data_IF_111227194678
#
_entry.id   IF_111227194678
#
_cell.length_a   1.000
_cell.length_b   1.000
_cell.length_c   1.000
_cell.angle_alpha   90.00
_cell.angle_beta   90.00
_cell.angle_gamma   90.00
#
_symmetry.space_group_name_H-M   'P 1'
#
loop_
_entity.id
_entity.type
_entity.pdbx_description
1 polymer ?
#
# COMPACT_ATOMS: atom_id res chain seq x y z
N UNK A 1 0.63 11.27 31.42
CA UNK A 1 0.36 11.60 30.16
C UNK A 1 0.07 10.66 29.18
N UNK A 2 -0.71 10.52 28.95
CA UNK A 2 -2.00 9.32 28.38
C UNK A 2 -1.36 9.57 26.66
N UNK A 3 -0.81 8.48 25.97
CA UNK A 3 -0.69 8.24 24.84
C UNK A 3 -1.62 8.01 23.85
N UNK A 4 -2.17 8.83 23.41
CA UNK A 4 -3.49 8.42 22.41
C UNK A 4 -3.56 8.37 20.85
N UNK A 5 -3.44 7.24 20.59
CA UNK A 5 -3.65 6.55 18.98
C UNK A 5 -4.81 7.41 18.43
N UNK A 6 -4.86 8.59 17.45
CA UNK A 6 -5.50 9.14 16.44
C UNK A 6 -5.67 8.41 14.85
N UNK A 7 -6.62 7.66 14.68
CA UNK A 7 -6.82 7.44 13.52
C UNK A 7 -6.84 8.67 12.33
N UNK A 8 -5.77 8.77 11.68
CA UNK A 8 -5.33 9.34 10.63
C UNK A 8 -6.14 9.25 9.08
N UNK A 9 -6.27 7.87 8.92
CA UNK A 9 -6.42 7.76 7.82
C UNK A 9 -6.84 6.03 7.11
N UNK A 10 -7.59 5.72 6.05
CA UNK A 10 -7.97 4.38 5.88
C UNK A 10 -7.23 4.28 4.79
N UNK A 11 -6.35 2.84 4.47
CA UNK A 11 -5.64 2.71 3.53
C UNK A 11 -6.77 1.85 2.51
N UNK A 12 -6.98 1.80 1.33
CA UNK A 12 -8.39 0.89 0.87
C UNK A 12 -7.99 0.47 -0.90
N UNK A 13 -7.80 -0.73 -0.41
CA UNK A 13 -7.59 -1.88 -2.21
C UNK A 13 -7.61 -2.95 -1.99
N UNK A 14 -7.39 -4.19 -0.61
CA UNK A 14 -7.77 -5.02 -0.04
C UNK A 14 -9.04 -5.97 -0.88
N UNK A 15 -9.24 -6.41 -1.25
CA UNK A 15 -10.78 -7.08 -2.03
C UNK A 15 -11.08 -8.08 -0.69
N UNK A 16 -9.86 -8.61 0.29
CA UNK A 16 -10.44 -9.65 0.82
C UNK A 16 -9.62 -8.96 2.94
N UNK A 17 -10.15 -9.97 3.35
CA UNK A 17 -9.38 -9.92 4.96
C UNK A 17 -7.68 -10.09 4.78
N UNK A 18 -7.35 -8.77 5.25
CA UNK A 18 -5.74 -8.37 5.55
C UNK A 18 -5.66 -9.41 6.59
N UNK A 19 -4.45 -10.70 6.04
CA UNK A 19 -4.40 -11.66 7.31
C UNK A 19 -2.98 -10.95 7.86
N UNK A 20 -2.07 -10.09 7.08
CA UNK A 20 -0.81 -9.74 8.10
C UNK A 20 -0.57 -8.47 7.32
N UNK A 21 0.14 -7.49 8.62
CA UNK A 21 0.73 -6.13 8.29
C UNK A 21 2.57 -6.04 8.57
N UNK A 22 3.32 -6.35 7.62
CA UNK A 22 4.54 -5.76 7.84
C UNK A 22 5.38 -4.59 7.90
N UNK A 23 5.97 -4.47 8.76
CA UNK A 23 6.78 -2.59 8.39
C UNK A 23 8.17 -2.89 8.17
N UNK A 24 9.49 -1.97 7.86
CA UNK A 24 10.13 -2.04 8.09
C UNK A 24 10.69 -0.94 8.60
N UNK A 25 12.01 -0.60 9.70
CA UNK A 25 12.34 0.24 10.36
C UNK A 25 13.36 0.80 9.05
N UNK A 26 14.08 0.26 8.28
CA UNK A 26 14.83 0.90 7.27
C UNK A 26 14.01 1.95 5.59
N UNK A 27 12.54 1.93 5.96
CA UNK A 27 11.78 2.32 5.37
C UNK A 27 10.71 2.96 5.82
N UNK A 28 10.45 3.88 6.75
CA UNK A 28 9.41 4.46 7.59
C UNK A 28 8.23 4.62 7.07
N UNK A 29 8.28 4.94 5.34
CA UNK A 29 7.45 5.44 4.85
C UNK A 29 6.71 3.91 3.86
N UNK A 30 7.23 2.96 4.20
CA UNK A 30 6.74 1.65 3.26
C UNK A 30 6.05 0.43 4.85
N UNK A 31 4.80 0.33 3.93
CA UNK A 31 4.47 -0.58 4.65
C UNK A 31 3.51 -1.58 3.91
N UNK A 32 3.67 -2.87 4.27
CA UNK A 32 3.06 -3.97 3.83
C UNK A 32 1.69 -4.66 4.15
N UNK A 33 1.09 -4.79 3.33
CA UNK A 33 -0.10 -5.65 3.59
C UNK A 33 -0.32 -6.60 2.89
N UNK A 34 -0.99 -8.09 3.35
CA UNK A 34 -1.02 -9.25 3.02
C UNK A 34 -2.73 -9.66 2.62
N UNK A 35 -3.05 -10.29 2.06
CA UNK A 35 -4.78 -10.32 2.31
C UNK A 35 -4.50 -11.83 1.76
N UNK A 36 -6.09 -12.45 1.71
CA UNK A 36 -6.58 -13.60 1.67
C UNK A 36 -7.01 -13.69 0.12
N UNK A 37 -6.99 -12.61 -0.47
CA UNK A 37 -7.32 -12.17 -1.95
C UNK A 37 -6.15 -12.46 -2.42
N UNK A 38 -5.16 -13.05 -2.20
CA UNK A 38 -3.62 -13.37 -2.75
C UNK A 38 -2.98 -12.44 -3.02
N UNK A 39 -3.49 -11.25 -3.25
CA UNK A 39 -2.23 -10.02 -3.19
C UNK A 39 -1.80 -9.38 -2.26
N UNK A 40 -0.35 -8.81 -2.06
CA UNK A 40 0.45 -8.17 -1.16
C UNK A 40 0.38 -6.74 -2.20
N UNK A 41 0.22 -5.38 -1.23
CA UNK A 41 0.01 -4.03 -1.73
C UNK A 41 1.29 -4.18 -0.91
N UNK A 42 1.93 -3.01 -1.64
CA UNK A 42 3.25 -2.48 -1.02
C UNK A 42 2.67 -0.37 -0.87
N UNK A 43 2.05 -0.21 0.46
CA UNK A 43 1.94 1.14 1.14
C UNK A 43 2.88 2.07 0.90
N UNK A 44 2.48 3.44 -0.25
CA UNK A 44 3.86 4.20 0.24
C UNK A 44 3.34 5.59 0.83
N UNK A 45 3.42 5.38 2.26
CA UNK A 45 2.65 6.92 2.84
C UNK A 45 3.05 7.89 2.74
N UNK A 46 2.21 8.64 1.85
CA UNK A 46 2.57 10.03 1.87
C UNK A 46 1.33 10.46 3.55
N UNK A 47 2.26 11.24 4.52
CA UNK A 47 1.49 11.87 5.25
C UNK A 47 0.56 13.06 5.35
N UNK A 48 0.00 12.85 4.14
CA UNK A 48 -0.94 13.37 3.66
C UNK A 48 -2.58 13.76 4.31
N UNK A 49 -3.31 14.53 4.39
CA UNK A 49 -4.53 14.60 5.60
C UNK A 49 -5.73 13.63 4.50
N UNK A 50 -5.41 13.71 3.37
CA UNK A 50 -6.41 13.34 2.16
C UNK A 50 -5.83 11.91 1.83
N UNK A 51 -5.00 11.74 1.47
CA UNK A 51 -4.63 10.36 0.84
C UNK A 51 -3.22 9.96 1.55
N UNK A 52 -3.74 9.25 2.72
CA UNK A 52 -2.76 8.15 3.35
C UNK A 52 -1.28 7.18 2.63
N UNK A 53 -2.24 6.78 1.73
CA UNK A 53 -0.93 6.02 0.93
C UNK A 53 -1.57 5.52 -0.33
N UNK A 54 -0.36 5.65 -1.07
CA UNK A 54 -0.25 5.31 -2.64
C UNK A 54 -0.35 4.06 -2.53
N UNK A 55 -1.00 2.80 -3.39
CA UNK A 55 -0.93 1.35 -3.40
C UNK A 55 0.08 1.17 -4.56
N UNK A 56 1.10 0.99 -4.34
CA UNK A 56 1.52 -0.01 -5.30
C UNK A 56 1.77 -1.25 -5.75
N UNK A 57 1.03 -1.55 -6.10
CA UNK A 57 1.06 -2.86 -6.81
C UNK A 57 1.46 -3.44 -8.39
N UNK A 58 2.21 -4.18 -8.31
CA UNK A 58 2.42 -4.43 -9.69
C UNK A 58 1.12 -4.85 -10.77
N UNK A 59 1.44 -4.35 -11.80
CA UNK A 59 0.54 -4.22 -12.95
C UNK A 59 0.26 -6.39 -13.63
N UNK A 60 -0.98 -6.63 -13.16
CA UNK A 60 -0.80 -8.25 -13.97
C UNK A 60 0.62 -7.83 -14.87
N UNK A 61 1.20 -9.33 -14.99
CA UNK A 61 2.17 -9.36 -15.83
C UNK A 61 2.16 -9.81 -17.25
N UNK A 62 0.89 -9.43 -17.35
CA UNK A 62 -0.03 -9.69 -19.38
C UNK A 62 -0.63 -7.60 -19.38
N UNK A 63 -0.35 -7.09 -18.63
CA UNK A 63 -0.57 -5.45 -19.37
C UNK A 63 1.08 -5.27 -19.39
N UNK A 64 1.74 -5.53 -20.78
CA UNK A 64 2.44 -5.01 -21.51
C UNK A 64 2.46 -4.31 -22.27
N UNK A 65 0.84 -3.61 -22.53
CA UNK A 65 0.78 -2.55 -23.50
C UNK A 65 0.93 -0.92 -22.92
N UNK A 66 1.10 -1.32 -21.46
CA UNK A 66 1.83 0.78 -21.22
C UNK A 66 3.31 1.26 -21.49
N UNK A 67 4.10 0.54 -22.51
CA UNK A 67 5.29 1.23 -23.01
C UNK A 67 4.72 2.02 -23.92
N UNK A 68 4.69 3.37 -23.80
CA UNK A 68 5.01 3.93 -25.23
C UNK A 68 6.14 3.76 -25.53
N UNK A 69 6.08 3.02 -27.03
CA UNK A 69 7.04 2.72 -27.80
C UNK A 69 7.59 4.53 -28.06
N UNK A 70 9.00 5.10 -27.36
CA UNK A 70 9.76 6.01 -27.61
C UNK A 70 10.43 5.36 -28.14
N UNK A 71 10.55 5.58 -29.55
CA UNK A 71 12.12 5.59 -31.02
C UNK A 71 12.20 4.08 -30.76
#
# INVERSE_FOLDING_TARGET
>A
MTEQMTLRGTLKGHNGWVTQIATTPQFPDMILSASRDKTIIMWKLTRDETNYGIPQRAPPRGDLWAIPRMC
#
